data_IF_130333572370
#
_entry.id   IF_130333572370
#
_cell.length_a   1.000
_cell.length_b   1.000
_cell.length_c   1.000
_cell.angle_alpha   90.00
_cell.angle_beta   90.00
_cell.angle_gamma   90.00
#
_symmetry.space_group_name_H-M   'P 1'
#
loop_
_entity.id
_entity.type
_entity.pdbx_description
1 polymer ?
#
# COMPACT_ATOMS: atom_id res chain seq x y z
N UNK A 1 -10.98 49.83 16.78
CA UNK A 1 -11.92 49.33 16.91
C UNK A 1 -11.81 48.06 15.72
N UNK A 2 -11.33 47.16 16.10
CA UNK A 2 -11.33 45.54 15.39
C UNK A 2 -10.02 45.93 13.92
N UNK A 3 -9.01 45.42 14.05
CA UNK A 3 -8.28 44.29 13.76
C UNK A 3 -8.32 43.62 12.16
N UNK A 4 -7.25 44.23 12.12
CA UNK A 4 -6.69 42.88 10.71
C UNK A 4 -5.91 41.73 11.11
N UNK A 5 -6.93 40.55 10.96
CA UNK A 5 -6.74 39.38 10.96
C UNK A 5 -5.37 38.92 9.78
N UNK A 6 -3.88 39.13 10.78
CA UNK A 6 -2.86 38.31 10.02
C UNK A 6 -2.88 37.03 9.82
N UNK A 7 -3.09 36.15 8.46
CA UNK A 7 -3.34 35.23 7.82
C UNK A 7 -1.94 34.70 8.59
N UNK A 8 -2.25 33.71 9.80
CA UNK A 8 -1.29 33.04 10.24
C UNK A 8 -0.83 32.01 8.97
N UNK A 9 0.30 31.63 8.68
CA UNK A 9 0.70 30.95 7.72
C UNK A 9 0.07 29.45 7.85
N UNK A 10 -0.47 29.09 6.61
CA UNK A 10 -1.14 27.94 6.50
C UNK A 10 -0.39 26.69 6.43
N UNK A 11 -0.18 25.76 7.47
CA UNK A 11 0.70 24.13 7.30
C UNK A 11 0.81 23.60 6.12
N UNK A 12 1.66 23.88 5.45
CA UNK A 12 2.14 22.97 4.16
C UNK A 12 2.07 21.42 4.43
N UNK A 13 0.56 21.29 3.49
CA UNK A 13 -0.03 19.94 3.37
C UNK A 13 1.33 18.59 2.93
N UNK A 14 1.85 17.99 4.04
CA UNK A 14 2.34 16.69 3.64
C UNK A 14 2.96 16.21 1.97
N UNK A 15 1.71 16.27 1.33
CA UNK A 15 1.53 15.90 0.04
C UNK A 15 2.43 17.23 -1.17
N UNK A 16 2.44 18.53 -0.40
CA UNK A 16 2.41 19.09 -1.39
C UNK A 16 4.75 19.82 -1.18
N UNK A 17 4.98 19.00 0.25
CA UNK A 17 5.95 18.94 0.75
C UNK A 17 6.59 17.98 0.34
N UNK A 18 5.77 16.77 -0.17
CA UNK A 18 6.92 15.46 -0.41
C UNK A 18 6.88 16.23 -2.27
N UNK A 19 5.85 16.46 -2.96
CA UNK A 19 5.74 17.05 -4.34
C UNK A 19 7.34 17.63 -4.58
N UNK A 20 7.54 18.89 -3.42
CA UNK A 20 8.70 19.89 -4.00
C UNK A 20 10.17 18.98 -3.64
N UNK A 21 9.79 18.06 -2.49
CA UNK A 21 11.16 17.04 -2.14
C UNK A 21 11.35 16.24 -3.89
N UNK A 22 10.67 15.98 -3.86
CA UNK A 22 10.72 15.07 -5.87
C UNK A 22 11.14 16.13 -6.68
N UNK A 23 10.55 17.19 -6.68
CA UNK A 23 11.44 18.12 -7.78
C UNK A 23 12.62 18.75 -7.55
N UNK A 24 12.82 18.79 -6.68
CA UNK A 24 14.56 19.36 -6.24
C UNK A 24 15.00 18.19 -6.10
N UNK A 25 14.94 16.92 -5.57
CA UNK A 25 15.98 15.71 -6.06
C UNK A 25 16.07 15.19 -7.55
N UNK A 26 15.32 15.30 -7.98
CA UNK A 26 14.85 13.97 -9.61
C UNK A 26 16.20 14.11 -10.68
N UNK A 27 16.68 16.02 -10.71
CA UNK A 27 17.27 15.93 -11.83
C UNK A 27 18.47 15.53 -12.18
N UNK A 28 19.31 15.46 -11.41
CA UNK A 28 20.96 15.46 -11.01
C UNK A 28 21.39 13.86 -10.76
N UNK A 29 20.33 13.57 -9.94
CA UNK A 29 20.93 11.90 -9.01
C UNK A 29 20.45 10.73 -9.98
N UNK A 30 19.30 11.18 -10.88
CA UNK A 30 18.74 9.31 -11.42
C UNK A 30 18.98 9.31 -13.05
N UNK A 31 19.76 10.19 -13.32
CA UNK A 31 20.04 9.90 -14.93
C UNK A 31 20.47 8.96 -15.28
N UNK A 32 21.66 8.58 -14.60
CA UNK A 32 22.37 7.30 -14.70
C UNK A 32 21.69 5.89 -14.53
N UNK A 33 20.50 5.96 -13.78
CA UNK A 33 19.75 4.96 -13.05
C UNK A 33 18.88 4.66 -13.68
N UNK A 34 18.01 5.65 -14.55
CA UNK A 34 17.05 5.84 -15.40
C UNK A 34 17.34 4.82 -16.91
N UNK A 35 18.93 5.89 -17.12
CA UNK A 35 19.56 4.61 -18.16
C UNK A 35 19.37 3.31 -18.40
N UNK A 36 19.91 2.62 -17.02
CA UNK A 36 19.96 1.36 -16.64
C UNK A 36 18.61 0.94 -16.34
N UNK A 37 17.32 1.56 -16.25
CA UNK A 37 16.33 0.76 -16.53
C UNK A 37 15.42 0.62 -17.87
N UNK A 38 15.78 1.39 -18.71
CA UNK A 38 15.54 1.69 -20.05
C UNK A 38 16.44 0.19 -20.91
N UNK A 39 17.33 -0.36 -20.33
CA UNK A 39 18.25 -1.87 -20.53
C UNK A 39 17.81 -2.80 -19.99
N UNK A 40 16.62 -2.87 -18.99
CA UNK A 40 15.70 -3.78 -18.98
C UNK A 40 15.71 -4.72 -20.55
N UNK A 41 15.98 -5.68 -20.58
CA UNK A 41 16.11 -6.79 -21.89
C UNK A 41 14.15 -7.55 -21.26
N UNK A 42 13.89 -7.27 -22.31
CA UNK A 42 12.00 -7.77 -22.34
C UNK A 42 12.06 -8.92 -21.24
N UNK A 43 11.78 -8.55 -20.11
CA UNK A 43 11.17 -9.44 -19.07
C UNK A 43 9.40 -10.13 -19.77
N UNK A 44 9.77 -11.08 -21.01
CA UNK A 44 8.20 -11.43 -21.62
C UNK A 44 7.57 -11.21 -20.83
N UNK A 45 6.38 -10.89 -21.67
CA UNK A 45 5.15 -10.38 -21.36
C UNK A 45 5.12 -10.23 -19.09
N UNK A 46 5.79 -10.05 -18.62
CA UNK A 46 5.66 -10.27 -17.05
C UNK A 46 4.81 -8.61 -16.73
N UNK A 47 3.89 -8.78 -15.43
CA UNK A 47 2.78 -8.00 -15.16
C UNK A 47 2.84 -8.68 -13.74
N UNK A 48 2.84 -7.37 -13.20
CA UNK A 48 2.59 -7.86 -11.43
C UNK A 48 1.42 -6.63 -11.20
N UNK A 49 0.45 -7.36 -10.56
CA UNK A 49 -1.01 -7.06 -10.24
C UNK A 49 -0.63 -6.85 -8.77
N UNK A 50 -1.44 -5.63 -8.20
CA UNK A 50 -1.53 -5.81 -6.63
C UNK A 50 -3.11 -5.61 -6.16
N UNK A 51 -3.21 -6.09 -5.14
CA UNK A 51 -4.37 -6.60 -4.51
C UNK A 51 -4.92 -6.06 -2.31
N UNK A 52 -5.75 -5.51 -2.59
CA UNK A 52 -5.56 -5.47 -0.84
C UNK A 52 -7.32 -5.96 -0.76
N UNK A 53 -8.02 -6.61 0.07
CA UNK A 53 -9.50 -6.94 0.46
C UNK A 53 -9.13 -6.54 1.81
N UNK A 54 -10.31 -6.28 2.57
CA UNK A 54 -11.07 -6.37 3.74
C UNK A 54 -11.10 -8.12 4.45
N UNK A 55 -10.55 -8.71 5.33
CA UNK A 55 -10.74 -10.38 5.35
C UNK A 55 -11.33 -10.16 7.08
N UNK A 56 -11.69 -8.95 7.59
CA UNK A 56 -12.30 -9.08 8.75
C UNK A 56 -13.38 -9.63 8.77
N UNK A 57 -13.83 -11.24 10.42
CA UNK A 57 -14.68 -11.94 10.02
C UNK A 57 -15.72 -11.15 10.51
N UNK A 58 -16.85 -11.49 10.37
CA UNK A 58 -18.29 -11.04 10.80
C UNK A 58 -18.56 -11.38 11.77
N UNK A 59 -19.16 -10.79 12.63
CA UNK A 59 -19.71 -10.65 14.04
C UNK A 59 -20.43 -12.43 13.95
N UNK A 60 -20.00 -12.86 15.21
CA UNK A 60 -20.15 -14.23 15.74
C UNK A 60 -19.47 -15.57 14.71
N UNK A 61 -18.77 -14.66 13.93
CA UNK A 61 -18.02 -16.37 13.30
C UNK A 61 -17.03 -16.96 14.16
N UNK A 62 -16.49 -18.10 13.65
CA UNK A 62 -15.92 -18.85 14.66
C UNK A 62 -14.85 -17.83 14.35
N UNK A 63 -13.48 -18.15 15.30
CA UNK A 63 -12.23 -18.03 15.34
C UNK A 63 -11.61 -19.27 15.82
N UNK A 64 -10.35 -19.19 15.67
CA UNK A 64 -8.86 -20.24 15.98
C UNK A 64 -9.81 -21.63 15.55
N UNK A 65 -10.32 -21.93 14.68
CA UNK A 65 -11.17 -23.42 14.34
C UNK A 65 -12.18 -23.71 15.15
N UNK A 66 -12.97 -22.46 15.95
CA UNK A 66 -13.86 -22.74 16.62
C UNK A 66 -13.18 -23.14 18.40
N UNK A 67 -11.91 -23.09 18.54
CA UNK A 67 -11.50 -22.87 19.85
C UNK A 67 -11.81 -22.36 20.66
N UNK A 68 -11.72 -21.02 20.42
CA UNK A 68 -12.37 -19.47 21.56
C UNK A 68 -13.86 -18.91 20.97
N UNK A 69 -14.01 -17.86 21.96
CA UNK A 69 -14.97 -17.28 21.57
C UNK A 69 -15.48 -16.75 20.68
N UNK A 70 -16.69 -17.08 19.62
CA UNK A 70 -16.44 -16.66 18.27
C UNK A 70 -16.53 -15.13 18.10
N UNK A 71 -16.30 -14.41 17.23
CA UNK A 71 -15.88 -13.31 17.21
C UNK A 71 -16.97 -11.93 17.53
N UNK A 72 -16.82 -11.16 18.54
CA UNK A 72 -17.68 -10.20 19.22
C UNK A 72 -17.68 -8.95 18.91
N UNK A 73 -16.78 -8.56 18.48
CA UNK A 73 -15.94 -7.09 18.03
C UNK A 73 -14.89 -7.30 17.30
N UNK A 74 -14.90 -5.91 16.48
CA UNK A 74 -13.83 -6.18 16.28
C UNK A 74 -12.41 -4.68 16.20
N UNK A 75 -12.06 -4.46 16.84
CA UNK A 75 -10.92 -3.86 17.36
C UNK A 75 -10.14 -2.99 16.03
N UNK A 76 -9.41 -4.05 15.07
CA UNK A 76 -8.65 -3.44 14.12
C UNK A 76 -9.06 -4.15 13.24
N UNK A 77 -8.89 -3.62 11.69
CA UNK A 77 -9.93 -4.22 10.85
C UNK A 77 -8.08 -5.39 10.29
N UNK A 78 -8.97 -6.44 9.41
CA UNK A 78 -7.87 -7.40 9.14
C UNK A 78 -7.66 -7.51 7.50
N UNK A 79 -6.65 -7.68 6.79
CA UNK A 79 -6.49 -7.29 5.64
C UNK A 79 -5.78 -8.67 5.00
N UNK A 80 -5.83 -8.58 3.82
CA UNK A 80 -5.45 -9.62 2.77
C UNK A 80 -4.57 -8.45 1.53
N UNK A 81 -3.08 -8.76 1.82
CA UNK A 81 -2.89 -7.86 0.84
C UNK A 81 -1.65 -8.74 0.01
N UNK A 82 -1.67 -8.58 -1.17
CA UNK A 82 -1.23 -9.62 -2.03
C UNK A 82 -0.64 -9.13 -3.19
N UNK A 83 0.38 -10.14 -4.39
CA UNK A 83 0.42 -9.61 -5.52
C UNK A 83 0.19 -10.54 -7.01
N UNK A 84 -0.03 -10.09 -7.70
CA UNK A 84 -0.15 -11.64 -9.13
C UNK A 84 0.48 -11.33 -9.75
N UNK A 85 1.53 -12.38 -9.73
CA UNK A 85 2.53 -12.65 -11.57
C UNK A 85 1.78 -13.08 -12.40
N UNK A 86 1.94 -12.32 -13.51
CA UNK A 86 1.04 -12.78 -14.84
C UNK A 86 2.01 -13.04 -16.08
N UNK A 87 1.92 -13.53 -17.02
CA UNK A 87 3.17 -13.83 -18.05
C UNK A 87 4.09 -14.73 -18.01
N UNK A 88 4.19 -15.74 -16.36
CA UNK A 88 4.88 -16.55 -16.60
C UNK A 88 4.62 -18.31 -16.43
N UNK A 89 3.43 -17.79 -17.39
CA UNK A 89 2.13 -19.26 -16.98
C UNK A 89 1.01 -19.01 -16.78
N UNK A 90 0.73 -19.94 -15.40
CA UNK A 90 -0.40 -19.92 -14.40
C UNK A 90 -0.09 -18.79 -13.84
N UNK A 91 -1.34 -17.65 -13.37
CA UNK A 91 -0.84 -17.02 -12.63
C UNK A 91 -0.48 -17.25 -10.94
N UNK A 92 0.68 -16.46 -10.28
CA UNK A 92 1.07 -16.81 -9.35
C UNK A 92 1.13 -15.71 -8.57
N UNK A 93 -0.08 -15.77 -7.36
CA UNK A 93 -0.47 -15.13 -6.46
C UNK A 93 0.20 -15.17 -5.03
N UNK A 94 1.02 -13.81 -4.44
CA UNK A 94 1.38 -14.54 -3.19
C UNK A 94 0.47 -13.26 -2.30
N UNK A 95 -0.16 -14.11 -1.55
CA UNK A 95 -0.68 -13.35 -0.34
C UNK A 95 -0.14 -13.21 1.54
N UNK A 96 0.09 -12.24 1.34
CA UNK A 96 0.32 -12.00 3.22
C UNK A 96 -1.21 -11.53 3.84
N UNK A 97 -2.15 -12.28 4.36
CA UNK A 97 -2.89 -12.30 5.62
C UNK A 97 -3.08 -12.41 7.12
N UNK A 98 -3.57 -11.22 7.20
CA UNK A 98 -3.80 -11.15 8.92
C UNK A 98 -4.42 -12.08 9.17
N UNK A 99 -3.85 -13.06 9.82
CA UNK A 99 -4.17 -14.19 10.75
C UNK A 99 -3.65 -14.74 11.80
N UNK A 100 -4.79 -15.17 12.42
CA UNK A 100 -3.83 -15.92 13.57
C UNK A 100 -4.03 -17.89 13.77
N UNK A 101 -3.18 -18.17 13.97
CA UNK A 101 -2.96 -19.75 13.77
C UNK A 101 -3.64 -20.04 15.50
N UNK A 102 -4.55 -20.94 15.40
CA UNK A 102 -5.03 -21.41 16.63
C UNK A 102 -6.43 -22.58 16.05
#
# INVERSE_FOLDING_TARGET
MVFRDALAPVPESRRRFLEQMLQAGAATALAPALGRAAAAESAGDLHLATFRCDVTPPAGHSLCGGWIKPAAEVEDPLEAIGLVLLGAGAPIVICAVDWTAC
#
